data_IF_573663823924
#
_entry.id   IF_573663823924
#
_cell.length_a   1.000
_cell.length_b   1.000
_cell.length_c   1.000
_cell.angle_alpha   90.00
_cell.angle_beta   90.00
_cell.angle_gamma   90.00
#
_symmetry.space_group_name_H-M   'P 1'
#
loop_
_entity.id
_entity.type
_entity.pdbx_description
1 polymer ?
#
# COMPACT_ATOMS: atom_id res chain seq x y z
N UNK A 1 -1.08 -3.12 -35.48
CA UNK A 1 -2.07 -4.17 -34.81
C UNK A 1 -2.85 -3.45 -33.71
N UNK A 2 -4.22 -3.52 -33.43
CA UNK A 2 -4.78 -2.95 -32.46
C UNK A 2 -4.28 -3.15 -31.01
N UNK A 3 -3.51 -2.99 -30.28
CA UNK A 3 -3.03 -3.81 -28.77
C UNK A 3 -4.82 -3.71 -28.31
N UNK A 4 -4.75 -4.84 -27.76
CA UNK A 4 -5.68 -5.00 -26.77
C UNK A 4 -5.51 -4.70 -25.51
N UNK A 5 -6.21 -4.34 -24.91
CA UNK A 5 -6.14 -4.16 -23.60
C UNK A 5 -5.89 -5.12 -22.40
N UNK A 6 -4.94 -4.88 -21.44
CA UNK A 6 -4.37 -5.99 -20.68
C UNK A 6 -5.32 -6.20 -20.02
N UNK A 7 -5.90 -7.18 -19.63
CA UNK A 7 -6.91 -7.69 -18.45
C UNK A 7 -5.73 -8.01 -17.15
N UNK A 8 -6.48 -7.34 -15.75
CA UNK A 8 -5.63 -7.51 -14.99
C UNK A 8 -6.87 -8.05 -13.56
N UNK A 9 -6.77 -9.67 -13.02
CA UNK A 9 -7.76 -9.64 -12.33
C UNK A 9 -7.19 -9.85 -10.93
N UNK A 10 -7.15 -9.17 -9.88
CA UNK A 10 -6.62 -8.97 -8.73
C UNK A 10 -7.49 -9.75 -7.66
N UNK A 11 -7.02 -10.91 -7.15
CA UNK A 11 -8.42 -11.70 -5.82
C UNK A 11 -7.52 -11.13 -4.93
N UNK A 12 -8.27 -11.02 -3.72
CA UNK A 12 -8.25 -11.30 -2.23
C UNK A 12 -8.89 -11.82 -1.25
N UNK A 13 -8.92 -12.91 -0.47
CA UNK A 13 -9.65 -14.24 0.20
C UNK A 13 -10.59 -13.08 1.25
N UNK A 14 -10.01 -11.45 1.47
CA UNK A 14 -10.43 -10.77 2.64
C UNK A 14 -11.09 -9.51 2.08
N UNK A 15 -12.39 -8.74 2.34
CA UNK A 15 -12.99 -7.80 1.69
C UNK A 15 -11.94 -6.33 2.25
N UNK A 16 -11.06 -6.32 3.48
CA UNK A 16 -10.53 -5.75 4.26
C UNK A 16 -8.51 -5.43 3.01
N UNK A 17 -8.35 -6.64 2.97
CA UNK A 17 -7.69 -6.52 1.79
C UNK A 17 -8.05 -5.62 0.49
N UNK A 18 -9.00 -6.33 -0.19
CA UNK A 18 -9.50 -5.62 -1.50
C UNK A 18 -9.66 -3.86 -1.07
N UNK A 19 -10.26 -3.10 0.11
CA UNK A 19 -10.34 -2.12 0.10
C UNK A 19 -8.95 -1.37 0.21
N UNK A 20 -8.17 -1.96 0.63
CA UNK A 20 -6.79 -1.59 0.96
C UNK A 20 -6.21 -1.47 -0.51
N UNK A 21 -6.08 -2.16 -0.87
CA UNK A 21 -5.51 -1.96 -2.10
C UNK A 21 -6.39 -0.99 -3.37
N UNK A 22 -8.11 -0.96 -2.86
CA UNK A 22 -8.59 0.40 -3.80
C UNK A 22 -7.90 1.75 -3.06
N UNK A 23 -7.92 1.63 -1.46
CA UNK A 23 -7.33 3.20 -0.98
C UNK A 23 -5.85 3.26 -1.49
N UNK A 24 -4.83 2.29 -1.70
CA UNK A 24 -3.49 2.87 -2.60
C UNK A 24 -3.80 2.88 -3.97
N UNK A 25 -4.72 2.50 -4.77
CA UNK A 25 -4.72 2.62 -5.67
C UNK A 25 -5.53 4.42 -5.99
N UNK A 26 -6.33 4.35 -5.17
CA UNK A 26 -6.87 6.16 -5.20
C UNK A 26 -5.86 6.94 -4.81
N UNK A 27 -4.79 6.62 -3.94
CA UNK A 27 -3.91 7.06 -3.47
C UNK A 27 -2.90 7.68 -4.39
N UNK A 28 -2.28 6.45 -5.45
CA UNK A 28 -1.93 6.49 -6.60
C UNK A 28 -1.97 7.66 -7.54
N UNK A 29 -3.93 7.11 -7.84
CA UNK A 29 -4.22 8.11 -8.72
C UNK A 29 -4.75 9.27 -8.13
N UNK A 30 -4.49 9.84 -7.18
CA UNK A 30 -5.28 10.96 -6.92
C UNK A 30 -4.92 12.03 -7.58
N UNK A 31 -4.74 12.67 -8.20
CA UNK A 31 -4.82 14.19 -9.44
C UNK A 31 -4.55 15.29 -8.78
N UNK A 32 -5.28 15.29 -7.56
CA UNK A 32 -4.84 16.65 -6.92
C UNK A 32 -3.62 16.85 -6.04
N UNK A 33 -3.31 15.83 -5.33
CA UNK A 33 -1.99 15.70 -4.63
C UNK A 33 -1.01 15.46 -5.58
N UNK A 34 0.49 16.38 -5.10
CA UNK A 34 1.88 16.44 -6.03
C UNK A 34 2.36 14.73 -5.38
N UNK A 35 3.51 14.63 -6.81
CA UNK A 35 3.85 12.74 -6.37
C UNK A 35 4.74 12.67 -4.70
N UNK A 36 5.12 14.07 -4.60
CA UNK A 36 5.80 13.83 -2.76
C UNK A 36 4.54 13.67 -2.25
N UNK A 37 3.63 14.05 -2.05
CA UNK A 37 2.87 13.87 -1.32
C UNK A 37 2.04 12.77 -1.10
N UNK A 38 2.09 12.25 -2.47
CA UNK A 38 1.02 10.87 -2.70
C UNK A 38 1.73 10.10 -2.10
N UNK A 39 3.49 10.11 -1.95
CA UNK A 39 4.33 8.65 -1.77
C UNK A 39 4.56 8.81 -0.05
N UNK A 40 4.44 10.38 0.31
CA UNK A 40 4.41 10.76 1.56
C UNK A 40 3.38 9.64 2.40
N UNK A 41 1.88 9.87 0.85
CA UNK A 41 0.66 9.00 1.88
C UNK A 41 0.20 7.73 1.39
N UNK A 42 0.90 7.28 0.53
CA UNK A 42 1.19 5.65 0.15
C UNK A 42 2.04 5.38 1.44
N UNK A 43 3.48 5.74 1.90
CA UNK A 43 4.28 4.95 2.73
C UNK A 43 3.62 5.15 4.12
N UNK A 44 3.02 6.15 4.26
CA UNK A 44 2.04 6.00 5.90
C UNK A 44 1.18 5.35 5.89
N UNK A 45 0.40 5.01 5.44
CA UNK A 45 -1.13 4.07 5.11
C UNK A 45 -0.37 2.51 4.61
N UNK A 46 0.48 2.76 3.67
CA UNK A 46 0.47 1.06 3.24
C UNK A 46 2.02 0.48 4.88
N UNK A 47 2.73 1.49 5.58
CA UNK A 47 3.37 1.23 6.77
C UNK A 47 2.62 0.96 7.69
N UNK A 48 1.48 1.02 8.13
CA UNK A 48 0.41 1.03 9.02
C UNK A 48 1.00 1.48 10.39
N UNK A 49 1.61 2.97 9.94
CA UNK A 49 2.17 3.37 11.28
C UNK A 49 1.26 4.55 11.78
N UNK A 50 1.56 5.19 12.87
CA UNK A 50 0.86 6.25 13.75
C UNK A 50 0.11 7.56 12.61
N UNK A 51 -0.96 7.10 11.96
CA UNK A 51 -1.27 8.28 10.92
C UNK A 51 -1.28 10.14 11.57
N UNK A 52 -0.76 10.64 10.87
CA UNK A 52 -0.79 12.15 10.78
C UNK A 52 -2.21 12.49 10.62
N UNK A 53 -2.60 13.16 11.17
CA UNK A 53 -3.88 14.05 11.12
C UNK A 53 -4.38 14.27 9.47
N UNK A 54 -3.11 14.03 8.61
CA UNK A 54 -3.34 14.65 7.62
C UNK A 54 -4.18 13.12 6.68
N UNK A 55 -3.31 12.30 6.54
CA UNK A 55 -3.39 10.65 5.90
C UNK A 55 -5.02 10.13 7.07
N UNK A 56 -5.21 10.40 8.32
CA UNK A 56 -6.43 9.97 8.86
C UNK A 56 -7.06 10.48 7.85
N UNK A 57 -7.18 12.07 7.90
CA UNK A 57 -8.36 12.88 7.52
C UNK A 57 -8.83 12.16 6.19
N UNK A 58 -7.56 12.08 5.18
CA UNK A 58 -7.86 11.40 4.01
C UNK A 58 -8.25 10.11 3.52
N UNK A 59 -7.75 9.00 4.67
CA UNK A 59 -8.53 7.69 4.75
C UNK A 59 -10.07 8.02 5.35
N UNK A 60 -10.45 8.84 6.04
CA UNK A 60 -11.96 8.95 6.64
C UNK A 60 -12.39 9.80 4.87
N UNK A 61 -11.81 10.61 4.75
CA UNK A 61 -12.56 10.69 3.21
C UNK A 61 -13.03 10.03 2.30
N UNK A 62 -11.67 8.88 2.20
CA UNK A 62 -11.71 7.84 1.32
C UNK A 62 -12.78 6.81 1.57
N UNK A 63 -12.88 6.13 2.75
CA UNK A 63 -13.68 4.96 3.48
C UNK A 63 -15.14 5.52 2.94
N UNK A 64 -15.36 6.83 3.50
CA UNK A 64 -17.04 7.33 3.52
C UNK A 64 -17.25 7.01 1.58
N UNK A 65 -16.29 7.69 0.80
CA UNK A 65 -16.25 7.70 -0.51
C UNK A 65 -17.01 5.86 -1.19
N UNK A 66 -16.03 4.96 -0.67
CA UNK A 66 -16.02 3.82 -0.69
C UNK A 66 -17.42 3.00 -0.08
N UNK A 67 -17.77 3.29 0.57
CA UNK A 67 -19.29 2.96 1.85
C UNK A 67 -20.13 3.22 0.71
N UNK A 68 -20.44 4.92 0.86
CA UNK A 68 -21.05 5.19 -0.47
C UNK A 68 -21.12 4.05 -2.00
N UNK A 69 -20.29 3.99 -2.77
CA UNK A 69 -20.12 3.05 -3.65
C UNK A 69 -20.63 1.59 -3.43
N UNK A 70 -20.36 0.98 -2.23
CA UNK A 70 -20.68 -0.42 -1.91
C UNK A 70 -22.72 -0.35 -1.70
N UNK A 71 -22.95 0.42 -0.81
CA UNK A 71 -24.37 0.89 -1.03
C UNK A 71 -24.90 1.12 -1.62
N UNK A 72 -24.08 2.11 -3.21
CA UNK A 72 -25.20 2.10 -4.96
C UNK A 72 -25.19 0.50 -4.97
N UNK A 73 -23.59 0.31 -5.50
CA UNK A 73 -24.05 -1.61 -6.00
C UNK A 73 -24.65 -2.04 -5.40
N UNK A 74 -24.41 -2.16 -3.99
CA UNK A 74 -25.53 -3.12 -3.28
C UNK A 74 -26.94 -3.20 -3.48
N UNK A 75 -27.48 -1.68 -3.85
CA UNK A 75 -28.93 -1.53 -4.26
C UNK A 75 -29.58 -1.70 -5.33
N UNK A 76 -28.21 -2.19 -6.18
CA UNK A 76 -28.92 -2.82 -7.55
C UNK A 76 -29.05 -1.25 -8.71
N UNK A 77 -28.46 -0.37 -8.22
CA UNK A 77 -27.64 0.93 -8.91
C UNK A 77 -27.27 0.02 -10.04
N UNK A 78 -27.60 0.29 -11.33
CA UNK A 78 -26.23 0.15 -12.52
C UNK A 78 -25.18 1.00 -12.39
N UNK A 79 -24.21 0.45 -12.58
CA UNK A 79 -22.93 1.71 -12.80
C UNK A 79 -23.23 2.38 -14.13
N UNK A 80 -24.16 3.23 -13.99
CA UNK A 80 -24.40 4.60 -14.65
C UNK A 80 -23.44 5.61 -14.43
N UNK A 81 -22.08 5.07 -15.08
CA UNK A 81 -20.55 6.26 -14.90
C UNK A 81 -20.60 6.57 -13.73
N UNK A 82 -20.68 6.11 -12.54
CA UNK A 82 -20.23 6.64 -11.30
C UNK A 82 -18.88 7.01 -11.60
N UNK A 83 -18.58 8.14 -12.10
CA UNK A 83 -17.13 8.41 -12.00
C UNK A 83 -17.17 9.10 -10.47
N UNK A 84 -16.19 8.26 -9.74
CA UNK A 84 -15.89 8.43 -8.69
C UNK A 84 -14.90 9.94 -8.79
N UNK A 85 -15.76 11.18 -7.89
CA UNK A 85 -15.09 12.80 -8.17
C UNK A 85 -13.67 12.50 -7.34
N UNK A 86 -12.99 12.12 -8.14
CA UNK A 86 -11.45 12.19 -7.56
C UNK A 86 -10.87 13.77 -7.62
N UNK A 87 -11.59 14.46 -7.99
CA UNK A 87 -11.19 16.14 -8.26
C UNK A 87 -12.06 16.54 -7.02
N UNK A 88 -12.30 16.53 -5.99
CA UNK A 88 -13.08 17.82 -5.26
C UNK A 88 -11.72 18.16 -4.74
N UNK A 89 -11.12 19.23 -4.74
CA UNK A 89 -9.92 19.67 -4.42
C UNK A 89 -10.16 19.98 -2.77
N UNK A 90 -9.21 19.26 -2.00
CA UNK A 90 -9.08 19.41 -0.57
C UNK A 90 -8.91 20.81 0.01
N UNK A 91 -10.28 21.42 0.98
CA UNK A 91 -10.27 22.67 1.30
C UNK A 91 -10.22 22.16 2.34
N UNK A 92 -8.89 23.53 3.07
CA UNK A 92 -8.70 23.49 4.21
C UNK A 92 -9.42 24.04 5.31
N UNK A 93 -10.66 24.48 4.54
CA UNK A 93 -11.84 24.88 5.63
C UNK A 93 -12.49 23.87 5.95
N UNK A 94 -12.29 22.85 6.70
CA UNK A 94 -13.28 22.34 7.80
C UNK A 94 -12.76 21.82 9.17
N UNK A 95 -12.85 22.86 9.78
CA UNK A 95 -12.61 22.92 11.29
C UNK A 95 -13.98 23.29 11.90
N UNK A 96 -15.07 22.44 12.30
CA UNK A 96 -15.58 22.35 13.06
C UNK A 96 -16.43 20.93 13.46
N UNK A 97 -15.58 20.24 13.77
CA UNK A 97 -16.78 19.32 14.31
C UNK A 97 -17.51 19.30 15.23
N UNK A 98 -19.09 20.04 15.14
CA UNK A 98 -19.98 19.13 15.90
C UNK A 98 -20.49 18.22 16.38
N UNK A 99 -20.06 17.75 17.17
CA UNK A 99 -20.60 15.97 18.47
C UNK A 99 -22.06 16.47 18.03
N UNK A 100 -22.44 15.61 17.34
CA UNK A 100 -23.23 14.74 16.66
C UNK A 100 -23.63 13.45 16.80
N UNK A 101 -23.87 12.43 17.69
CA UNK A 101 -24.29 11.17 17.53
C UNK A 101 -23.31 9.85 17.13
N UNK A 102 -22.34 9.54 18.24
CA UNK A 102 -21.68 8.49 18.45
C UNK A 102 -22.29 7.46 18.24
N UNK A 103 -23.39 7.30 18.70
CA UNK A 103 -24.48 6.24 19.35
C UNK A 103 -25.61 5.62 18.23
N UNK A 104 -25.41 5.90 16.97
CA UNK A 104 -26.33 4.98 15.74
C UNK A 104 -25.33 4.28 15.24
N UNK A 105 -24.06 4.64 15.10
CA UNK A 105 -23.02 3.97 14.23
C UNK A 105 -23.23 2.37 14.53
N UNK A 106 -23.33 2.10 15.56
CA UNK A 106 -23.51 0.88 16.13
C UNK A 106 -24.51 -0.43 15.82
N UNK A 107 -24.88 0.47 15.98
CA UNK A 107 -26.72 -0.19 15.40
C UNK A 107 -26.88 -0.68 13.85
N UNK A 108 -26.42 -0.09 13.30
CA UNK A 108 -26.42 0.34 11.63
C UNK A 108 -25.42 -0.92 11.46
N UNK A 109 -24.18 -0.88 11.95
CA UNK A 109 -23.23 -2.00 11.50
C UNK A 109 -23.82 -2.91 11.94
N UNK A 110 -24.28 -3.31 13.39
CA UNK A 110 -24.77 -4.49 13.70
C UNK A 110 -26.15 -5.34 12.53
N UNK A 111 -26.76 -4.51 12.45
CA UNK A 111 -27.83 -4.73 11.24
C UNK A 111 -27.20 -5.20 10.18
N UNK A 112 -26.34 -4.41 9.62
CA UNK A 112 -25.42 -4.95 8.31
C UNK A 112 -24.82 -6.47 8.42
N UNK A 113 -24.43 -6.67 9.24
CA UNK A 113 -23.44 -8.17 9.66
C UNK A 113 -24.96 -8.78 10.16
N UNK A 114 -25.91 -8.61 11.22
CA UNK A 114 -27.31 -9.72 10.86
C UNK A 114 -27.65 -9.71 9.31
N UNK A 115 -28.09 -9.00 8.60
CA UNK A 115 -28.61 -9.41 7.82
C UNK A 115 -27.71 -10.06 6.39
N UNK A 116 -26.15 -9.87 6.71
CA UNK A 116 -25.57 -11.00 5.53
C UNK A 116 -25.13 -12.27 6.63
N UNK A 117 -25.23 -12.62 7.66
CA UNK A 117 -25.76 -13.87 8.60
C UNK A 117 -26.65 -14.30 8.02
N UNK A 118 -27.55 -13.93 8.32
CA UNK A 118 -29.07 -14.49 7.51
C UNK A 118 -29.22 -14.68 6.21
N UNK A 119 -28.37 -13.93 5.30
CA UNK A 119 -28.11 -14.25 3.71
C UNK A 119 -27.97 -16.23 3.10
N UNK A 120 -27.31 -16.37 4.11
CA UNK A 120 -27.01 -17.56 4.11
C UNK A 120 -25.40 -17.50 3.36
N UNK A 121 -24.59 -16.38 3.03
CA UNK A 121 -23.33 -15.76 2.26
C UNK A 121 -22.34 -16.29 3.30
N UNK A 122 -22.27 -16.16 4.60
CA UNK A 122 -21.67 -16.64 5.97
C UNK A 122 -22.35 -17.50 6.50
N UNK A 123 -21.86 -19.05 5.89
CA UNK A 123 -21.63 -19.93 6.92
C UNK A 123 -20.55 -20.75 6.80
N UNK A 124 -19.68 -19.74 8.11
CA UNK A 124 -18.24 -21.13 8.57
C UNK A 124 -18.76 -22.39 8.42
N UNK A 125 -18.09 -23.02 7.68
CA UNK A 125 -17.93 -24.29 7.72
C UNK A 125 -16.80 -24.97 8.84
N UNK A 126 -17.69 -24.77 10.42
CA UNK A 126 -17.30 -25.52 11.61
C UNK A 126 -18.20 -26.44 11.58
N UNK A 127 -17.75 -27.74 11.54
CA UNK A 127 -18.61 -28.69 12.32
C UNK A 127 -19.32 -29.87 11.07
N UNK A 128 -18.12 -30.97 11.07
CA UNK A 128 -18.25 -32.31 10.72
C UNK A 128 -16.54 -32.89 11.76
N UNK A 129 -17.06 -33.30 12.62
CA UNK A 129 -15.74 -34.21 13.45
C UNK A 129 -15.57 -35.45 12.66
N UNK A 130 -13.66 -35.78 12.42
CA UNK A 130 -13.21 -36.52 12.09
C UNK A 130 -12.62 -37.48 13.38
N UNK A 131 -12.93 -38.14 13.96
CA UNK A 131 -12.39 -38.66 15.11
C UNK A 131 -10.69 -38.86 14.41
N UNK A 132 -9.66 -38.25 15.70
CA UNK A 132 -8.13 -38.73 15.27
C UNK A 132 -8.11 -40.11 16.18
N UNK A 133 -7.69 -40.87 15.85
CA UNK A 133 -6.86 -41.97 16.93
C UNK A 133 -5.98 -41.17 17.59
N UNK A 134 -5.79 -42.26 18.83
CA UNK A 134 -4.65 -42.08 20.07
C UNK A 134 -3.47 -42.81 18.98
N UNK A 135 -2.31 -42.53 19.94
CA UNK A 135 -1.15 -43.34 20.13
C UNK A 135 0.43 -42.66 19.98
N UNK A 136 1.01 -41.79 19.93
CA UNK A 136 2.17 -41.78 20.17
C UNK A 136 2.86 -41.82 21.95
N UNK A 137 3.32 -43.11 22.58
CA UNK A 137 4.34 -43.40 23.84
C UNK A 137 5.22 -41.69 24.26
N UNK A 138 5.03 -41.69 25.67
CA UNK A 138 5.90 -41.00 25.81
C UNK A 138 7.53 -41.74 26.19
N UNK A 139 8.57 -40.63 25.54
CA UNK A 139 10.10 -40.61 25.92
C UNK A 139 10.73 -39.98 26.59
N UNK A 140 12.04 -40.24 27.52
CA UNK A 140 12.13 -39.17 28.80
C UNK A 140 12.73 -37.92 28.34
N UNK A 141 12.29 -37.20 29.63
CA UNK A 141 13.03 -35.54 29.92
C UNK A 141 14.54 -35.74 30.11
N UNK A 142 15.24 -35.07 29.53
CA UNK A 142 16.74 -34.40 29.70
C UNK A 142 16.78 -32.94 29.86
N UNK A 143 17.60 -32.33 31.17
CA UNK A 143 17.40 -31.41 31.61
C UNK A 143 17.72 -30.21 31.32
N UNK A 144 16.37 -28.96 32.35
CA UNK A 144 17.06 -27.80 31.55
C UNK A 144 18.05 -26.67 31.69
N UNK A 145 18.66 -26.23 30.60
CA UNK A 145 19.55 -25.25 30.85
C UNK A 145 19.26 -23.93 31.04
N UNK A 146 18.72 -22.89 31.88
CA UNK A 146 18.30 -21.70 32.08
C UNK A 146 18.91 -20.84 30.95
N UNK A 147 17.83 -19.74 30.80
CA UNK A 147 18.09 -18.85 29.83
C UNK A 147 17.04 -17.35 30.18
N UNK A 148 18.18 -16.60 31.09
CA UNK A 148 17.58 -15.08 31.59
C UNK A 148 16.57 -14.23 30.91
N UNK A 149 15.91 -13.61 30.70
CA UNK A 149 15.12 -12.62 30.15
C UNK A 149 15.92 -11.75 29.79
N UNK A 150 16.27 -11.83 28.20
CA UNK A 150 17.10 -10.44 27.73
C UNK A 150 15.37 -9.56 26.96
N UNK A 151 15.03 -8.52 27.63
CA UNK A 151 14.33 -7.66 26.89
C UNK A 151 14.98 -6.75 25.73
N UNK A 152 14.02 -6.98 24.43
CA UNK A 152 14.92 -6.41 23.22
C UNK A 152 13.97 -4.75 23.29
N UNK A 153 15.18 -3.80 23.85
CA UNK A 153 15.00 -2.76 23.39
C UNK A 153 15.29 -2.04 22.10
N UNK A 154 14.74 -1.61 21.18
CA UNK A 154 15.35 -1.53 20.02
C UNK A 154 15.41 -0.25 19.91
N UNK A 155 16.97 -0.01 19.73
CA UNK A 155 17.04 1.35 19.99
C UNK A 155 17.66 1.65 18.31
N UNK A 156 17.01 1.88 17.33
CA UNK A 156 17.64 2.36 16.04
C UNK A 156 18.38 3.45 15.91
N UNK A 157 19.75 3.22 15.84
CA UNK A 157 20.73 3.91 15.50
C UNK A 157 21.28 4.40 14.43
N UNK A 158 20.81 5.55 13.94
CA UNK A 158 20.74 6.21 12.36
C UNK A 158 22.18 7.39 12.22
N UNK A 159 23.28 6.52 12.92
CA UNK A 159 24.52 7.31 12.40
C UNK A 159 24.88 7.98 11.11
N UNK A 160 24.37 9.17 10.77
CA UNK A 160 24.55 10.12 9.82
C UNK A 160 24.38 11.46 10.49
N UNK A 161 25.87 11.51 10.58
CA UNK A 161 26.38 12.98 11.21
C UNK A 161 26.36 13.93 10.27
N UNK A 162 25.34 14.96 11.01
CA UNK A 162 25.37 16.32 10.49
C UNK A 162 26.32 17.59 11.74
N UNK A 163 27.26 18.05 10.91
CA UNK A 163 27.59 19.28 12.38
C UNK A 163 26.65 19.93 13.07
N UNK A 164 26.11 19.49 13.32
CA UNK A 164 25.62 20.76 14.62
C UNK A 164 26.47 21.89 14.85
N UNK A 165 26.33 22.96 13.92
CA UNK A 165 26.61 24.11 14.48
C UNK A 165 26.45 24.72 15.97
N UNK A 166 27.60 24.27 17.22
CA UNK A 166 27.28 25.28 18.32
C UNK A 166 27.07 26.49 18.08
N UNK A 167 25.76 27.03 18.58
CA UNK A 167 25.57 27.85 18.77
C UNK A 167 25.79 28.51 20.22
N UNK A 168 26.96 29.09 20.53
CA UNK A 168 27.75 28.94 22.02
C UNK A 168 27.07 30.31 22.21
N UNK A 169 26.31 30.58 23.45
CA UNK A 169 25.76 31.55 24.26
C UNK A 169 26.80 32.05 25.82
N UNK A 170 26.52 32.91 25.60
CA UNK A 170 27.59 33.40 26.98
C UNK A 170 28.82 33.98 26.85
N UNK A 171 28.96 35.85 26.95
CA UNK A 171 28.85 36.18 27.73
C UNK A 171 29.81 37.72 28.33
N UNK A 172 29.28 38.53 28.61
CA UNK A 172 30.22 39.86 29.10
C UNK A 172 31.35 40.33 28.56
N UNK A 173 31.38 41.17 28.51
CA UNK A 173 32.29 42.30 27.92
C UNK A 173 32.51 43.63 27.64
N UNK A 174 32.26 44.24 28.97
CA UNK A 174 31.87 45.58 29.03
C UNK A 174 33.48 46.38 28.08
N UNK A 175 33.12 47.53 27.44
CA UNK A 175 34.12 48.09 26.90
C UNK A 175 33.72 49.40 26.64
N UNK A 176 33.52 50.51 27.05
CA UNK A 176 33.21 51.93 26.90
C UNK A 176 33.93 52.51 25.93
N UNK A 177 33.88 52.91 24.34
CA UNK A 177 34.74 53.73 23.58
C UNK A 177 33.33 54.69 23.30
N UNK A 178 33.87 56.16 23.50
CA UNK A 178 32.41 56.91 23.07
C UNK A 178 32.77 56.61 21.66
N UNK A 179 31.76 56.97 21.15
CA UNK A 179 31.43 57.44 19.50
C UNK A 179 31.75 58.99 19.36
N UNK A 180 32.76 59.02 18.31
CA UNK A 180 32.96 60.45 17.95
C UNK A 180 31.99 61.70 17.70
N UNK A 181 31.89 62.41 17.62
CA UNK A 181 31.01 63.73 17.63
C UNK A 181 30.48 63.90 16.03
N UNK A 182 29.29 63.95 15.83
CA UNK A 182 28.36 64.05 14.74
C UNK A 182 28.90 64.71 13.53
N UNK A 183 28.60 64.37 12.41
CA UNK A 183 28.95 64.37 10.95
C UNK A 183 27.50 64.94 10.55
N UNK A 184 26.78 66.33 10.54
CA UNK A 184 25.43 66.78 9.91
C UNK A 184 25.52 66.00 8.19
N UNK A 185 24.86 65.00 8.66
CA UNK A 185 24.84 64.79 6.73
C UNK A 185 23.75 63.50 6.42
N UNK A 186 23.03 64.04 6.32
CA UNK A 186 21.49 63.08 5.14
C UNK A 186 21.15 62.55 5.61
N UNK A 187 20.00 62.37 6.06
CA UNK A 187 18.94 61.50 7.16
C UNK A 187 18.20 61.06 5.80
N UNK A 188 18.55 60.23 4.60
CA UNK A 188 18.35 59.50 3.82
C UNK A 188 17.35 58.63 4.41
N UNK A 189 16.28 58.66 4.33
CA UNK A 189 14.90 58.34 5.32
C UNK A 189 14.82 56.46 5.48
N UNK A 190 14.77 56.47 6.71
CA UNK A 190 14.80 54.63 7.01
C UNK A 190 12.86 53.91 6.74
N UNK A 191 12.46 54.69 6.07
CA UNK A 191 11.51 54.38 5.28
C UNK A 191 11.28 53.83 4.07
N UNK A 192 12.81 54.31 2.92
CA UNK A 192 13.12 53.94 1.84
C UNK A 192 13.69 52.83 1.94
N UNK A 193 14.74 52.19 2.88
CA UNK A 193 15.19 51.26 3.16
C UNK A 193 14.04 50.33 3.32
N UNK A 194 13.22 50.52 4.35
CA UNK A 194 12.64 49.28 4.66
C UNK A 194 11.22 48.56 3.42
N UNK A 195 11.12 49.96 2.45
CA UNK A 195 9.95 49.86 1.65
C UNK A 195 10.83 48.84 0.19
N UNK A 196 12.23 49.14 0.08
CA UNK A 196 13.14 48.23 -0.84
C UNK A 196 13.13 47.19 -0.32
N UNK A 197 13.06 46.52 1.03
CA UNK A 197 13.52 45.12 1.76
C UNK A 197 12.27 44.23 1.19
N UNK A 198 10.96 45.27 1.60
CA UNK A 198 9.83 44.28 1.44
C UNK A 198 9.27 44.34 -0.07
N UNK A 199 9.81 45.25 -1.34
CA UNK A 199 9.64 45.18 -2.11
C UNK A 199 10.47 44.27 -2.70
N UNK A 200 11.48 43.83 -2.53
CA UNK A 200 12.63 42.49 -2.59
C UNK A 200 12.24 41.22 -2.18
N UNK A 201 11.59 41.11 -1.02
CA UNK A 201 10.37 39.86 -0.14
C UNK A 201 9.32 39.57 -0.95
N UNK A 202 8.74 40.17 -1.25
CA UNK A 202 7.29 40.55 -2.73
C UNK A 202 8.05 39.83 -3.82
N UNK A 203 9.15 40.30 -4.87
CA UNK A 203 10.01 39.95 -5.67
C UNK A 203 9.98 38.31 -5.37
N UNK A 204 10.94 38.07 -4.60
CA UNK A 204 11.28 36.11 -4.25
C UNK A 204 10.30 35.61 -3.65
N UNK A 205 9.19 35.95 -3.33
CA UNK A 205 8.02 35.06 -3.08
C UNK A 205 7.07 34.77 -4.59
N UNK A 206 6.97 35.56 -5.43
CA UNK A 206 6.46 35.63 -6.77
C UNK A 206 7.25 34.56 -7.54
N UNK A 207 8.80 35.03 -7.74
CA UNK A 207 9.75 34.03 -8.10
C UNK A 207 9.33 32.37 -7.73
N UNK A 208 9.50 32.50 -6.50
CA UNK A 208 9.04 31.19 -6.10
C UNK A 208 7.83 30.49 -6.18
N UNK A 209 6.75 31.53 -5.91
CA UNK A 209 5.35 30.83 -6.51
C UNK A 209 5.29 30.93 -7.60
N UNK A 210 5.97 31.11 -8.44
CA UNK A 210 6.26 31.19 -9.92
C UNK A 210 6.76 29.63 -10.63
N UNK A 211 7.95 29.49 -9.58
CA UNK A 211 8.79 28.11 -9.87
C UNK A 211 7.89 27.15 -9.54
N UNK A 212 6.74 26.91 -8.46
CA UNK A 212 6.39 26.46 -7.55
C UNK A 212 5.57 26.07 -8.90
N UNK A 213 5.00 26.94 -9.37
CA UNK A 213 3.81 26.61 -10.46
C UNK A 213 3.84 25.78 -11.40
N UNK A 214 5.22 26.27 -12.07
CA UNK A 214 6.18 25.70 -13.05
C UNK A 214 6.07 23.81 -12.97
N UNK A 215 6.93 23.74 -11.86
CA UNK A 215 7.17 22.73 -11.54
C UNK A 215 5.47 21.75 -11.13
N UNK A 216 4.96 21.85 -10.56
CA UNK A 216 3.26 21.78 -10.76
C UNK A 216 2.66 20.97 -11.89
N UNK A 217 2.79 22.29 -13.08
CA UNK A 217 2.24 21.99 -14.06
C UNK A 217 3.11 21.16 -15.46
N UNK A 218 4.59 20.74 -15.11
CA UNK A 218 5.27 19.54 -15.47
C UNK A 218 4.86 18.74 -14.84
N UNK A 219 4.74 18.60 -13.75
CA UNK A 219 4.35 16.94 -12.89
C UNK A 219 3.18 16.42 -13.26
N UNK A 220 1.96 18.03 -13.22
CA UNK A 220 0.28 17.26 -13.81
C UNK A 220 0.54 16.68 -15.36
N UNK A 221 1.33 17.20 -16.19
CA UNK A 221 1.72 16.55 -17.69
C UNK A 221 2.36 15.00 -17.83
N UNK A 222 3.11 15.02 -16.77
CA UNK A 222 3.75 13.74 -16.24
C UNK A 222 2.38 12.50 -16.02
N UNK A 223 1.66 13.33 -15.15
CA UNK A 223 0.71 12.50 -14.36
C UNK A 223 -0.28 11.97 -15.24
N UNK A 224 -0.70 13.34 -16.54
CA UNK A 224 -1.54 12.88 -17.62
C UNK A 224 -1.18 11.77 -18.52
N UNK A 225 0.25 11.88 -19.00
CA UNK A 225 0.75 10.74 -19.64
C UNK A 225 0.59 9.45 -18.79
N UNK A 226 0.73 9.02 -17.75
CA UNK A 226 0.78 7.98 -16.85
C UNK A 226 -0.66 7.54 -16.72
N UNK A 227 -1.57 8.24 -17.10
CA UNK A 227 -3.02 8.00 -16.97
C UNK A 227 -3.24 7.67 -18.11
N UNK A 228 -3.03 8.21 -19.16
CA UNK A 228 -2.89 8.02 -20.73
C UNK A 228 -2.50 6.37 -20.74
N UNK A 229 -1.14 6.25 -20.50
CA UNK A 229 -0.91 5.01 -20.15
C UNK A 229 -1.65 3.65 -19.71
N UNK A 230 -1.94 4.34 -18.60
CA UNK A 230 -2.92 3.45 -17.66
C UNK A 230 -4.08 2.86 -18.15
N UNK A 231 -4.82 3.80 -19.21
CA UNK A 231 -5.91 3.06 -19.75
C UNK A 231 -5.94 2.30 -20.75
N UNK A 232 -4.82 1.33 -20.69
CA UNK A 232 -4.82 0.41 -21.25
C UNK A 232 -4.85 -0.64 -20.22
N UNK A 233 -4.99 -0.80 -19.14
CA UNK A 233 -5.66 -1.74 -18.05
C UNK A 233 -6.91 -1.55 -17.79
N UNK A 234 -7.77 -3.12 -17.81
CA UNK A 234 -8.90 -2.91 -17.02
C UNK A 234 -8.35 -4.12 -16.03
N UNK A 235 -8.84 -3.55 -14.92
CA UNK A 235 -8.93 -4.02 -13.64
C UNK A 235 -10.05 -4.53 -13.29
N UNK A 236 -10.01 -6.06 -12.83
CA UNK A 236 -11.40 -6.62 -11.72
C UNK A 236 -10.61 -6.69 -10.74
N UNK A 237 -11.55 -6.39 -9.59
CA UNK A 237 -11.22 -6.55 -8.10
C UNK A 237 -11.95 -7.94 -7.69
N UNK A 238 -11.41 -8.93 -6.99
CA UNK A 238 -12.55 -9.73 -6.73
C UNK A 238 -12.30 -10.14 -5.62
N UNK A 239 -13.21 -10.41 -4.68
CA UNK A 239 -12.92 -10.78 -2.69
C UNK A 239 -13.63 -11.92 -2.86
N UNK A 240 -13.29 -12.97 -2.01
CA UNK A 240 -13.73 -13.93 -1.50
C UNK A 240 -13.47 -15.24 -1.81
N UNK A 241 -14.15 -16.58 -2.23
CA UNK A 241 -13.75 -18.22 -2.56
C UNK A 241 -12.88 -17.66 -3.90
N UNK A 242 -11.68 -17.95 -4.48
CA UNK A 242 -10.79 -18.25 -5.37
C UNK A 242 -11.71 -18.93 -6.46
N UNK A 243 -12.15 -20.44 -5.91
CA UNK A 243 -12.83 -21.27 -6.61
C UNK A 243 -13.90 -21.48 -6.98
N UNK A 244 -14.98 -20.53 -6.62
CA UNK A 244 -16.28 -20.04 -6.87
C UNK A 244 -15.93 -18.89 -7.86
N UNK A 245 -15.45 -18.25 -7.45
CA UNK A 245 -14.88 -16.46 -8.07
C UNK A 245 -14.51 -16.27 -9.39
N UNK A 246 -13.55 -17.54 -9.74
CA UNK A 246 -12.12 -16.89 -10.77
C UNK A 246 -11.63 -18.69 -11.28
N UNK A 247 -11.16 -19.42 -10.32
CA UNK A 247 -10.48 -20.81 -11.02
C UNK A 247 -11.62 -21.82 -11.26
N UNK A 248 -12.57 -21.87 -10.57
CA UNK A 248 -13.21 -22.79 -10.74
C UNK A 248 -14.58 -22.49 -12.14
N UNK A 249 -14.74 -21.25 -12.36
CA UNK A 249 -15.29 -20.97 -13.69
C UNK A 249 -15.39 -21.07 -14.57
N UNK A 250 -15.91 -21.59 -15.58
CA UNK A 250 -15.43 -22.28 -17.12
C UNK A 250 -15.15 -21.10 -17.96
N UNK A 251 -15.32 -19.74 -18.01
CA UNK A 251 -14.74 -18.99 -18.86
C UNK A 251 -13.68 -18.09 -18.72
N UNK A 252 -12.61 -19.03 -16.65
CA UNK A 252 -11.31 -18.48 -16.75
C UNK A 252 -10.60 -19.47 -17.10
N UNK A 253 -10.91 -20.75 -17.65
CA UNK A 253 -9.90 -22.01 -17.81
C UNK A 253 -9.50 -21.49 -18.95
N UNK A 254 -8.14 -21.31 -18.65
CA UNK A 254 -7.17 -21.10 -19.58
C UNK A 254 -6.95 -19.65 -19.63
N UNK A 255 -7.67 -18.56 -19.22
CA UNK A 255 -7.07 -17.51 -19.70
C UNK A 255 -6.07 -16.76 -19.36
N UNK A 256 -5.36 -17.08 -18.31
CA UNK A 256 -4.32 -16.10 -17.57
C UNK A 256 -2.62 -16.66 -18.66
N UNK A 257 -2.23 -15.74 -19.11
CA UNK A 257 -0.63 -15.60 -19.43
C UNK A 257 -0.03 -15.17 -18.60
N UNK A 258 0.20 -14.89 -17.57
CA UNK A 258 0.91 -14.23 -16.44
C UNK A 258 -0.09 -14.34 -15.27
N UNK A 259 0.58 -14.68 -14.20
CA UNK A 259 0.13 -15.13 -12.91
C UNK A 259 1.29 -14.50 -11.65
N UNK A 260 0.58 -13.74 -10.84
CA UNK A 260 1.56 -13.55 -9.59
C UNK A 260 0.50 -13.72 -8.12
N UNK A 261 1.36 -14.34 -6.79
CA UNK A 261 1.05 -14.93 -5.51
C UNK A 261 1.95 -14.13 -4.79
N UNK A 262 1.43 -13.39 -3.61
CA UNK A 262 1.55 -12.80 -2.40
C UNK A 262 2.03 -14.60 -1.77
N UNK A 263 3.70 -13.95 -0.46
CA UNK A 263 3.71 -15.30 0.59
C UNK A 263 2.66 -15.93 1.15
N UNK A 264 1.65 -15.04 1.74
CA UNK A 264 0.61 -15.71 2.15
C UNK A 264 -0.18 -16.44 1.24
N UNK A 265 -0.14 -16.36 0.10
CA UNK A 265 -1.13 -17.69 -1.08
C UNK A 265 0.01 -18.46 -1.52
N UNK A 266 1.14 -18.73 -1.45
CA UNK A 266 1.64 -19.68 -1.93
C UNK A 266 0.78 -21.08 -1.31
N UNK A 267 0.21 -21.64 -1.24
CA UNK A 267 -0.66 -22.83 -0.54
C UNK A 267 -1.53 -23.00 -1.82
N UNK A 268 -1.47 -22.17 -2.44
CA UNK A 268 -2.66 -22.35 -3.63
C UNK A 268 -1.93 -22.71 -5.00
N UNK A 269 -0.50 -23.00 -4.42
CA UNK A 269 0.67 -23.61 -5.64
C UNK A 269 -0.26 -25.43 -5.50
N UNK A 270 -0.25 -25.69 -4.81
CA UNK A 270 -1.19 -27.16 -4.70
C UNK A 270 -2.29 -27.52 -5.11
N UNK A 271 -2.15 -28.79 -6.08
CA UNK A 271 -3.41 -29.18 -6.91
C UNK A 271 -4.50 -29.13 -6.16
N UNK A 272 -4.51 -29.17 -5.40
CA UNK A 272 -5.96 -29.41 -4.56
C UNK A 272 -6.47 -27.89 -3.73
N UNK A 273 -5.45 -26.74 -3.51
CA UNK A 273 -5.80 -25.72 -2.62
C UNK A 273 -6.99 -24.21 -3.86
N UNK A 274 -6.35 -24.57 -5.13
CA UNK A 274 -7.00 -23.04 -5.86
C UNK A 274 -7.12 -23.42 -7.41
N UNK A 275 -7.01 -24.84 -7.76
CA UNK A 275 -7.26 -24.64 -9.36
C UNK A 275 -6.43 -23.67 -9.80
N UNK A 276 -5.53 -23.17 -9.66
CA UNK A 276 -4.79 -21.83 -10.06
C UNK A 276 -4.55 -22.11 -11.42
N UNK A 277 -3.33 -23.39 -11.54
CA UNK A 277 -3.49 -24.42 -12.67
C UNK A 277 -4.33 -24.53 -13.96
N UNK A 278 -5.73 -24.52 -13.77
CA UNK A 278 -7.13 -25.04 -13.99
C UNK A 278 -6.91 -23.61 -14.94
N UNK A 279 -6.95 -22.21 -14.61
CA UNK A 279 -6.85 -20.94 -15.12
C UNK A 279 -5.62 -20.50 -15.97
N UNK A 280 -4.74 -20.92 -15.47
CA UNK A 280 -3.68 -20.91 -16.32
C UNK A 280 -3.71 -21.41 -17.87
N UNK A 281 -3.10 -20.24 -18.79
CA UNK A 281 -3.12 -20.72 -20.27
C UNK A 281 -1.81 -21.62 -20.17
N UNK A 282 -2.14 -22.55 -20.97
CA UNK A 282 -1.10 -23.23 -21.72
C UNK A 282 0.43 -22.32 -22.13
N UNK A 283 1.77 -22.55 -20.88
CA UNK A 283 2.86 -21.78 -21.39
C UNK A 283 2.76 -20.51 -20.86
N UNK A 284 1.74 -20.39 -19.45
CA UNK A 284 1.59 -19.17 -18.79
C UNK A 284 2.26 -18.99 -17.58
N UNK A 285 3.41 -18.13 -17.13
CA UNK A 285 4.08 -18.03 -16.26
C UNK A 285 3.35 -17.75 -14.64
N UNK A 286 4.22 -18.20 -13.68
CA UNK A 286 3.49 -17.55 -12.00
C UNK A 286 4.65 -17.32 -11.36
N UNK A 287 4.56 -16.02 -10.97
CA UNK A 287 5.76 -15.52 -10.13
C UNK A 287 5.18 -15.69 -8.40
N UNK A 288 5.83 -16.60 -8.11
CA UNK A 288 5.21 -16.31 -6.49
C UNK A 288 6.26 -16.13 -5.23
N UNK A 289 5.80 -15.18 -4.64
CA UNK A 289 6.63 -14.60 -3.38
C UNK A 289 7.17 -15.39 -2.80
N UNK A 290 8.31 -15.56 -1.92
CA UNK A 290 9.06 -16.50 -1.19
C UNK A 290 9.62 -15.39 0.12
N UNK A 291 9.72 -16.16 0.62
CA UNK A 291 10.11 -16.10 2.16
C UNK A 291 11.09 -15.16 2.59
N UNK A 292 11.84 -14.55 1.44
CA UNK A 292 12.83 -13.72 1.43
C UNK A 292 13.15 -12.82 2.50
N UNK A 293 11.87 -11.76 2.81
CA UNK A 293 11.54 -10.78 3.91
C UNK A 293 11.13 -11.31 5.10
N UNK A 294 10.79 -12.61 5.48
CA UNK A 294 10.49 -13.03 6.52
C UNK A 294 11.59 -12.71 7.49
N UNK A 295 11.20 -11.93 8.85
CA UNK A 295 12.84 -12.00 9.47
C UNK A 295 12.97 -13.16 10.51
N UNK A 296 14.18 -13.49 9.78
CA UNK A 296 14.62 -14.73 10.35
C UNK A 296 15.96 -14.63 10.98
N UNK A 297 16.87 -15.67 11.99
CA UNK A 297 18.28 -15.67 11.69
C UNK A 297 18.87 -15.86 11.01
N UNK A 298 18.91 -16.68 9.81
CA UNK A 298 19.31 -17.21 9.15
C UNK A 298 18.45 -17.15 8.04
N UNK A 299 18.15 -16.10 7.45
CA UNK A 299 17.72 -15.74 6.06
C UNK A 299 17.34 -16.46 4.97
N UNK A 300 19.23 -16.78 4.65
CA UNK A 300 19.12 -17.62 3.15
C UNK A 300 18.79 -19.19 3.17
N UNK A 301 18.95 -19.59 4.55
CA UNK A 301 18.64 -20.79 4.88
C UNK A 301 17.06 -20.87 5.07
N UNK A 302 16.58 -20.01 5.23
CA UNK A 302 14.70 -20.19 5.64
C UNK A 302 14.21 -19.83 4.07
N UNK A 303 14.77 -19.25 3.47
CA UNK A 303 14.03 -18.75 1.81
C UNK A 303 14.44 -19.97 1.39
N UNK A 304 15.41 -20.64 1.41
CA UNK A 304 15.85 -21.77 0.76
C UNK A 304 14.79 -23.18 0.65
N UNK A 305 14.26 -23.58 2.29
CA UNK A 305 13.60 -24.64 3.13
C UNK A 305 12.30 -23.96 2.22
N UNK A 306 11.99 -22.60 1.98
CA UNK A 306 10.66 -22.31 1.78
C UNK A 306 10.26 -22.17 0.36
N UNK A 307 11.34 -22.22 -0.47
CA UNK A 307 11.53 -22.44 -2.15
C UNK A 307 11.11 -23.76 -2.07
N UNK A 308 12.04 -24.76 -1.22
CA UNK A 308 11.83 -26.21 -1.74
C UNK A 308 10.55 -27.03 -1.32
N UNK A 309 9.91 -26.03 -0.48
CA UNK A 309 8.48 -26.58 0.03
C UNK A 309 7.58 -26.00 -0.74
N UNK A 310 8.50 -25.17 -1.49
CA UNK A 310 6.87 -24.28 -2.84
C UNK A 310 7.15 -25.28 -3.76
N UNK A 311 8.18 -25.94 -4.50
CA UNK A 311 8.31 -26.79 -5.14
C UNK A 311 7.78 -28.26 -5.12
N UNK A 312 7.72 -28.58 -4.43
CA UNK A 312 7.04 -29.42 -3.63
C UNK A 312 5.80 -29.63 -3.59
N UNK A 313 4.58 -28.31 -3.66
CA UNK A 313 3.82 -27.84 -3.76
C UNK A 313 3.35 -28.05 -5.42
N UNK A 314 4.09 -26.84 -5.85
CA UNK A 314 4.25 -26.80 -7.68
C UNK A 314 3.88 -27.84 -8.28
N UNK A 315 4.40 -28.97 -8.03
CA UNK A 315 5.00 -30.17 -8.88
C UNK A 315 3.83 -30.75 -9.18
N UNK A 316 2.86 -31.29 -8.06
CA UNK A 316 1.76 -32.15 -8.43
C UNK A 316 0.66 -31.07 -8.64
N UNK A 317 0.80 -29.39 -8.26
CA UNK A 317 -0.28 -28.57 -9.06
C UNK A 317 0.36 -28.51 -10.70
N UNK A 318 1.15 -29.18 -11.20
CA UNK A 318 1.06 -29.56 -12.56
C UNK A 318 2.12 -27.84 -12.94
N UNK A 319 2.42 -27.65 -11.97
CA UNK A 319 3.79 -26.42 -12.17
C UNK A 319 5.10 -26.77 -12.81
N UNK A 320 5.83 -26.76 -13.01
CA UNK A 320 7.54 -26.71 -13.42
C UNK A 320 8.01 -25.62 -13.51
N UNK A 321 9.47 -25.85 -12.28
CA UNK A 321 9.95 -24.63 -11.84
C UNK A 321 10.70 -23.80 -13.38
N UNK A 322 10.81 -22.39 -13.03
CA UNK A 322 11.55 -21.92 -14.47
C UNK A 322 12.87 -22.28 -14.38
N UNK A 323 13.57 -22.63 -15.49
CA UNK A 323 15.46 -22.51 -15.61
C UNK A 323 15.91 -21.30 -15.33
N UNK A 324 15.41 -20.00 -15.49
CA UNK A 324 15.74 -19.06 -15.59
C UNK A 324 14.59 -17.76 -14.81
N UNK A 325 15.17 -17.13 -13.94
CA UNK A 325 14.20 -16.06 -13.92
C UNK A 325 14.22 -15.21 -14.78
N UNK A 326 13.20 -14.33 -15.37
CA UNK A 326 12.77 -13.49 -16.43
C UNK A 326 13.75 -11.58 -15.88
N UNK A 327 13.73 -11.14 -16.64
CA UNK A 327 14.43 -10.07 -15.98
C UNK A 327 13.32 -9.07 -15.59
N UNK A 328 14.01 -8.34 -14.63
CA UNK A 328 13.25 -7.44 -13.42
C UNK A 328 12.66 -8.68 -12.13
N UNK A 329 12.55 -10.07 -12.61
CA UNK A 329 12.40 -10.90 -11.32
C UNK A 329 13.28 -10.85 -10.16
N UNK A 330 12.97 -10.18 -9.07
CA UNK A 330 14.17 -10.41 -8.33
C UNK A 330 14.55 -12.04 -7.27
N UNK A 331 15.28 -12.05 -6.76
CA UNK A 331 15.29 -13.55 -5.95
C UNK A 331 14.30 -13.92 -4.65
N UNK A 332 13.58 -12.28 -4.75
CA UNK A 332 12.37 -12.59 -3.94
C UNK A 332 11.26 -13.41 -4.05
N UNK A 333 11.30 -14.09 -5.68
CA UNK A 333 10.19 -14.59 -6.36
C UNK A 333 10.78 -16.09 -6.70
N UNK A 334 9.75 -17.00 -7.10
CA UNK A 334 9.85 -18.08 -7.28
C UNK A 334 9.76 -18.35 -8.34
N UNK A 335 9.90 -18.86 -9.98
CA UNK A 335 8.63 -18.62 -10.96
C UNK A 335 8.86 -20.15 -11.53
N UNK A 336 7.37 -20.19 -11.64
CA UNK A 336 6.90 -21.14 -12.61
C UNK A 336 5.91 -21.30 -13.77
N UNK A 337 6.44 -22.27 -14.52
CA UNK A 337 5.81 -22.20 -15.84
C UNK A 337 4.61 -23.41 -15.68
N UNK A 338 3.55 -22.86 -16.00
CA UNK A 338 2.49 -23.85 -16.92
C UNK A 338 3.41 -24.58 -18.10
N UNK A 339 3.09 -26.49 -18.02
CA UNK A 339 3.39 -27.28 -19.05
C UNK A 339 2.90 -26.59 -20.26
N UNK A 340 3.12 -26.41 -21.65
CA UNK A 340 2.65 -26.35 -22.73
C UNK A 340 1.75 -27.39 -22.80
N UNK A 341 0.84 -27.40 -24.20
CA UNK A 341 0.25 -28.16 -24.72
C UNK A 341 1.42 -29.17 -25.68
N UNK A 342 1.87 -29.63 -25.59
CA UNK A 342 2.99 -30.21 -26.69
C UNK A 342 1.81 -30.41 -27.88
N UNK A 343 2.64 -29.61 -28.59
CA UNK A 343 0.83 -29.84 -29.67
C UNK A 343 1.20 -30.53 -30.42
#
# INVERSE_FOLDING_TARGET
>A
RRQQPVQLVVWEDSPEGLARHLLLLAVLLDGALLPRERMELLLELHGNALLRERAAAYLDEKARQLEALVVELAAGGGLAHTTLPLHAPWSTKQSSCSARTAAELPAAAARLMNDLDRSGVYRTSQGRGGRMCTGVPPGPLGPAAGAKPVSPAISISSSGSIPLRRRRGGGGGGGGTAPPAEAPGGGVQPVAAAAMAAARWRSKRLMAQTEEAALRAEEAQLDAAARQRAVRFRIQLVTGDLVKLVTGRAKYAGAFSALSLGHRHVHMLAAEAGGLARAAAPGARLAAENARHVPSASFAATAALFADKMNEMALPGGWSRAEARPEGVTEAYEVYCKPGAVA
#
